data_IF_568247716240
#
_entry.id   IF_568247716240
#
_cell.length_a   1.000
_cell.length_b   1.000
_cell.length_c   1.000
_cell.angle_alpha   90.00
_cell.angle_beta   90.00
_cell.angle_gamma   90.00
#
_symmetry.space_group_name_H-M   'P 1'
#
loop_
_entity.id
_entity.type
_entity.pdbx_description
1 polymer ?
#
# COMPACT_ATOMS: atom_id res chain seq x y z
N UNK A 1 37.13 -18.16 16.11
CA UNK A 1 36.46 -19.37 15.42
C UNK A 1 35.14 -18.48 14.26
N UNK A 2 35.17 -18.76 12.87
CA UNK A 2 34.44 -18.05 12.16
C UNK A 2 33.20 -18.47 12.13
N UNK A 3 32.02 -17.32 11.55
CA UNK A 3 30.41 -17.42 11.60
C UNK A 3 30.14 -18.27 10.31
N UNK A 4 30.52 -18.88 9.67
CA UNK A 4 30.26 -19.11 8.24
C UNK A 4 29.86 -20.49 7.72
N UNK A 5 29.61 -20.68 9.21
CA UNK A 5 29.27 -22.43 9.20
C UNK A 5 27.65 -22.32 9.34
N UNK A 6 26.59 -22.04 8.55
CA UNK A 6 25.12 -22.28 9.14
C UNK A 6 24.08 -22.39 7.75
N UNK A 7 24.41 -22.37 6.33
CA UNK A 7 23.83 -22.94 5.31
C UNK A 7 24.50 -24.21 4.49
N UNK A 8 24.07 -25.58 4.75
CA UNK A 8 24.11 -26.22 4.26
C UNK A 8 23.65 -27.43 4.58
N UNK A 9 22.75 -28.38 3.65
CA UNK A 9 21.71 -29.24 3.94
C UNK A 9 20.32 -29.42 3.71
N UNK A 10 20.12 -29.43 2.20
CA UNK A 10 19.49 -30.46 2.05
C UNK A 10 18.12 -31.22 2.24
N UNK A 11 17.41 -31.01 1.36
CA UNK A 11 16.24 -31.60 1.32
C UNK A 11 15.27 -32.29 0.47
N UNK A 12 16.28 -32.86 -0.42
CA UNK A 12 15.30 -33.43 -1.39
C UNK A 12 14.43 -34.32 -1.36
N UNK A 13 13.20 -34.63 -2.32
CA UNK A 13 12.74 -35.75 -2.53
C UNK A 13 12.34 -36.70 -1.65
N UNK A 14 10.88 -37.10 -1.28
CA UNK A 14 10.19 -38.31 -1.33
C UNK A 14 8.95 -38.37 -1.80
N UNK A 15 8.61 -38.73 -2.80
CA UNK A 15 7.59 -39.30 -4.01
C UNK A 15 7.23 -40.94 -3.48
N UNK A 16 5.76 -41.52 -2.84
CA UNK A 16 5.32 -42.41 -2.96
C UNK A 16 5.32 -43.28 -1.46
N UNK A 17 3.76 -43.33 -1.01
CA UNK A 17 3.69 -44.22 0.10
C UNK A 17 1.94 -44.53 0.25
N UNK A 18 1.64 -45.59 0.21
CA UNK A 18 -0.19 -45.99 0.32
C UNK A 18 -0.58 -45.93 1.41
N UNK A 19 -1.63 -45.08 1.99
CA UNK A 19 -2.98 -46.16 2.93
C UNK A 19 -2.73 -46.72 4.33
N UNK A 20 -2.55 -45.70 5.17
CA UNK A 20 -3.36 -46.22 6.27
C UNK A 20 -4.59 -45.05 6.97
N UNK A 21 -5.47 -45.48 6.70
CA UNK A 21 -7.05 -45.27 7.52
C UNK A 21 -6.92 -43.87 8.82
N UNK A 22 -7.77 -42.87 8.96
CA UNK A 22 -8.59 -42.57 9.95
C UNK A 22 -8.47 -41.36 9.79
N UNK A 23 -9.49 -40.30 8.98
CA UNK A 23 -10.13 -38.91 9.20
C UNK A 23 -11.24 -38.84 9.37
N UNK A 24 -12.12 -38.69 10.58
CA UNK A 24 -13.42 -38.64 11.16
C UNK A 24 -14.56 -38.37 10.37
N UNK A 25 -15.21 -38.65 10.16
CA UNK A 25 -16.34 -38.13 9.66
C UNK A 25 -17.02 -37.18 10.43
N UNK A 26 -16.63 -35.41 10.24
CA UNK A 26 -17.34 -34.27 10.26
C UNK A 26 -18.61 -34.50 9.85
N UNK A 27 -19.46 -33.82 10.59
CA UNK A 27 -21.18 -33.73 9.73
C UNK A 27 -20.89 -32.60 8.60
N UNK A 28 -21.41 -32.83 7.61
CA UNK A 28 -21.34 -31.24 6.55
C UNK A 28 -22.44 -30.33 6.75
N UNK A 29 -21.78 -29.70 7.72
CA UNK A 29 -22.98 -28.40 7.91
C UNK A 29 -22.13 -27.51 6.67
N UNK A 30 -22.40 -27.88 5.22
CA UNK A 30 -22.06 -26.67 4.65
C UNK A 30 -23.44 -26.89 3.61
N UNK A 31 -23.97 -25.57 4.32
CA UNK A 31 -25.41 -25.35 2.90
C UNK A 31 -24.75 -24.91 1.97
N UNK A 32 -24.77 -24.95 0.94
CA UNK A 32 -24.52 -24.34 -0.55
C UNK A 32 -25.20 -23.11 -0.52
N UNK A 33 -24.79 -22.14 -0.02
CA UNK A 33 -25.83 -20.88 -0.88
C UNK A 33 -25.36 -20.75 -2.02
N UNK A 34 -26.12 -20.80 -2.91
CA UNK A 34 -26.19 -20.58 -4.28
C UNK A 34 -25.64 -18.65 -4.36
N UNK A 35 -24.34 -19.09 -4.76
CA UNK A 35 -23.69 -17.67 -5.49
C UNK A 35 -24.48 -17.37 -6.65
N UNK A 36 -24.82 -16.25 -6.63
CA UNK A 36 -25.25 -15.64 -7.65
C UNK A 36 -24.34 -15.54 -8.78
N UNK A 37 -24.60 -15.89 -9.66
CA UNK A 37 -23.78 -15.91 -11.22
C UNK A 37 -24.01 -14.61 -10.99
N UNK A 38 -23.05 -13.86 -10.83
CA UNK A 38 -22.50 -12.49 -11.71
C UNK A 38 -22.11 -12.48 -13.08
N UNK A 39 -23.21 -11.98 -13.84
CA UNK A 39 -22.87 -12.28 -15.25
C UNK A 39 -21.79 -10.99 -15.42
N UNK A 40 -20.74 -11.57 -16.17
CA UNK A 40 -19.89 -9.85 -16.71
C UNK A 40 -20.48 -8.91 -16.97
N UNK A 41 -20.54 -7.75 -16.54
CA UNK A 41 -20.82 -6.73 -16.81
C UNK A 41 -20.36 -6.33 -18.04
N UNK A 42 -20.27 -6.58 -19.52
CA UNK A 42 -19.75 -5.98 -20.68
C UNK A 42 -20.17 -4.65 -21.06
N UNK A 43 -19.38 -3.66 -20.27
CA UNK A 43 -19.31 -2.21 -20.44
C UNK A 43 -19.28 -1.21 -19.53
N UNK A 44 -18.60 -2.03 -18.40
CA UNK A 44 -17.92 -1.18 -17.62
C UNK A 44 -16.24 -1.08 -18.10
N UNK A 45 -16.23 -0.15 -19.51
CA UNK A 45 -15.03 1.01 -19.97
C UNK A 45 -14.57 1.73 -18.32
N UNK A 46 -13.00 0.95 -18.00
CA UNK A 46 -12.69 2.00 -16.99
C UNK A 46 -11.95 3.64 -17.49
N UNK A 47 -12.57 3.73 -19.18
CA UNK A 47 -12.31 4.76 -19.79
C UNK A 47 -13.37 6.00 -20.00
N UNK A 48 -14.21 5.44 -18.91
CA UNK A 48 -15.45 6.78 -18.27
C UNK A 48 -14.86 8.15 -17.46
N UNK A 49 -13.83 7.54 -16.76
CA UNK A 49 -12.89 8.57 -16.00
C UNK A 49 -11.32 9.41 -16.58
N UNK A 50 -11.04 9.49 -17.78
CA UNK A 50 -10.67 10.08 -18.64
C UNK A 50 -11.22 11.71 -18.40
N UNK A 51 -10.30 12.04 -17.73
CA UNK A 51 -10.57 13.83 -17.96
C UNK A 51 -11.46 14.99 -17.35
N UNK A 52 -11.79 14.27 -15.79
CA UNK A 52 -12.06 15.99 -14.93
C UNK A 52 -11.52 15.64 -13.39
N UNK A 53 -11.19 14.98 -13.03
CA UNK A 53 -11.02 14.32 -11.22
C UNK A 53 -9.64 14.93 -11.03
N UNK A 54 -8.89 15.00 -11.92
CA UNK A 54 -7.40 15.60 -11.53
C UNK A 54 -7.35 16.90 -11.00
N UNK A 55 -8.17 18.06 -12.00
CA UNK A 55 -8.17 19.35 -11.69
C UNK A 55 -9.28 19.59 -12.27
N UNK A 56 -10.46 20.48 -11.33
CA UNK A 56 -11.20 21.42 -12.27
C UNK A 56 -10.60 22.47 -12.27
N UNK A 57 -9.61 22.83 -12.42
CA UNK A 57 -8.91 23.70 -12.48
C UNK A 57 -8.04 24.02 -14.27
N UNK A 58 -8.37 24.91 -15.24
CA UNK A 58 -7.94 24.63 -16.32
C UNK A 58 -6.44 25.54 -16.17
N UNK A 59 -5.33 25.13 -17.07
CA UNK A 59 -4.13 25.99 -17.19
C UNK A 59 -3.07 25.91 -16.33
N UNK A 60 -1.55 25.77 -16.30
CA UNK A 60 -0.34 25.55 -15.83
C UNK A 60 -0.24 26.62 -14.71
N UNK A 61 -0.24 26.68 -13.20
CA UNK A 61 0.40 27.78 -12.52
C UNK A 61 1.83 27.11 -12.06
N UNK A 62 2.69 28.29 -12.68
CA UNK A 62 4.46 28.21 -11.63
C UNK A 62 4.67 27.85 -10.23
N UNK A 63 4.73 26.72 -9.96
CA UNK A 63 4.24 26.43 -8.46
C UNK A 63 5.30 26.80 -7.15
N UNK A 64 6.39 26.90 -7.89
CA UNK A 64 7.65 27.41 -7.00
C UNK A 64 7.61 28.49 -7.37
N UNK A 65 7.70 29.12 -8.48
CA UNK A 65 7.59 30.94 -8.23
C UNK A 65 6.42 31.67 -7.92
N UNK A 66 5.39 30.86 -7.54
CA UNK A 66 4.23 32.14 -7.49
C UNK A 66 3.80 31.42 -6.01
N UNK A 67 3.92 30.46 -5.51
CA UNK A 67 3.15 29.16 -4.26
C UNK A 67 3.94 28.97 -3.64
N UNK A 68 5.60 29.28 -4.17
CA UNK A 68 6.98 28.76 -3.15
C UNK A 68 7.10 27.44 -2.68
N UNK A 69 6.30 26.03 -3.74
CA UNK A 69 6.60 24.70 -3.39
C UNK A 69 5.74 24.30 -4.72
N UNK A 70 6.95 22.84 -5.23
CA UNK A 70 6.51 22.32 -6.23
C UNK A 70 5.86 21.09 -5.61
N UNK A 71 4.51 20.44 -6.49
CA UNK A 71 3.51 19.54 -6.20
C UNK A 71 4.29 18.05 -6.70
N UNK A 72 5.41 18.23 -7.36
CA UNK A 72 5.87 16.66 -7.93
C UNK A 72 6.87 16.41 -6.75
N UNK A 73 7.84 17.44 -6.53
CA UNK A 73 8.65 17.22 -5.44
C UNK A 73 8.23 16.42 -4.29
N UNK A 74 7.07 17.04 -3.62
CA UNK A 74 6.08 16.79 -2.53
C UNK A 74 5.66 14.99 -2.37
N UNK A 75 5.69 14.57 -3.21
CA UNK A 75 5.65 12.97 -3.87
C UNK A 75 6.10 12.28 -2.82
N UNK A 76 7.86 12.80 -2.81
CA UNK A 76 8.16 11.75 -2.52
C UNK A 76 9.37 12.56 -1.30
N UNK A 77 8.94 13.77 -0.90
CA UNK A 77 9.76 14.39 0.21
C UNK A 77 9.23 14.55 1.34
N UNK A 78 9.39 13.12 2.08
CA UNK A 78 9.44 12.78 3.23
C UNK A 78 9.80 13.32 4.71
N UNK A 79 9.32 14.08 5.10
CA UNK A 79 10.31 14.28 6.56
C UNK A 79 10.03 13.38 7.63
N UNK A 80 11.32 12.81 7.89
CA UNK A 80 11.21 11.65 9.38
C UNK A 80 11.46 11.63 10.25
N UNK A 81 11.38 12.74 10.06
CA UNK A 81 11.65 14.02 12.10
C UNK A 81 12.98 13.89 12.83
N UNK A 82 12.68 14.01 14.18
CA UNK A 82 14.03 14.12 14.75
C UNK A 82 13.89 12.83 15.06
N UNK A 83 15.15 12.16 15.51
CA UNK A 83 15.02 10.18 16.02
C UNK A 83 15.78 10.37 17.38
N UNK A 84 15.08 9.66 18.49
CA UNK A 84 15.50 9.87 19.53
C UNK A 84 15.48 7.86 20.01
N UNK A 85 15.78 7.49 20.92
CA UNK A 85 15.44 6.39 21.90
C UNK A 85 14.72 6.33 23.08
N UNK A 86 13.83 6.00 23.62
CA UNK A 86 13.04 5.85 24.85
C UNK A 86 13.85 5.18 25.84
N UNK A 87 13.77 5.39 27.13
CA UNK A 87 14.45 4.55 28.17
C UNK A 87 13.51 3.11 27.70
N UNK A 88 12.53 3.21 27.38
CA UNK A 88 11.81 1.90 27.37
C UNK A 88 12.77 1.00 26.03
N UNK A 89 13.44 1.62 25.44
CA UNK A 89 14.26 1.03 24.06
C UNK A 89 13.46 0.92 22.86
N UNK A 90 12.41 1.74 22.88
CA UNK A 90 11.53 2.02 21.38
C UNK A 90 11.87 3.66 20.73
N UNK A 91 11.47 3.76 19.55
CA UNK A 91 12.64 4.74 18.90
C UNK A 91 10.92 5.35 18.78
N UNK A 92 11.87 7.03 19.22
CA UNK A 92 11.08 8.13 19.52
C UNK A 92 10.80 8.79 18.07
N UNK A 93 10.24 9.57 17.91
CA UNK A 93 10.18 10.58 16.24
C UNK A 93 9.31 11.66 16.53
N UNK A 94 9.78 12.78 16.37
CA UNK A 94 8.90 14.10 16.84
C UNK A 94 9.15 14.71 15.88
N UNK A 95 7.87 15.80 15.54
CA UNK A 95 7.55 16.91 14.71
C UNK A 95 7.46 18.31 15.10
N UNK A 96 7.94 18.92 14.48
CA UNK A 96 7.09 20.35 14.81
C UNK A 96 6.49 21.09 13.36
N UNK A 97 5.26 21.20 13.69
CA UNK A 97 3.89 21.40 12.60
C UNK A 97 3.52 22.68 13.12
N UNK A 98 3.36 23.76 12.19
CA UNK A 98 3.20 25.24 11.84
C UNK A 98 1.78 25.48 11.50
N UNK A 99 1.04 25.75 12.15
CA UNK A 99 -0.12 25.96 11.32
C UNK A 99 -0.27 27.93 11.19
N UNK A 100 -0.32 28.28 9.26
CA UNK A 100 -0.21 29.20 8.80
C UNK A 100 -1.50 29.58 7.59
N UNK A 101 -1.70 30.42 7.58
CA UNK A 101 -2.45 31.42 6.66
C UNK A 101 -1.68 31.47 5.83
N UNK A 102 -2.06 31.29 4.76
CA UNK A 102 -1.22 31.62 3.04
C UNK A 102 -2.04 31.36 2.22
N UNK A 103 -2.20 32.44 1.77
CA UNK A 103 -2.89 32.48 0.19
C UNK A 103 -2.02 31.63 -1.37
N UNK A 104 -3.02 30.63 -1.76
CA UNK A 104 -2.41 30.22 -2.98
C UNK A 104 -2.91 30.01 -4.20
N UNK A 105 -2.10 30.21 -5.48
CA UNK A 105 -3.14 30.52 -6.58
C UNK A 105 -3.32 29.16 -6.79
N UNK A 106 -4.39 28.33 -7.32
CA UNK A 106 -4.80 27.22 -7.75
C UNK A 106 -5.05 26.97 -9.03
N UNK A 107 -5.27 28.17 -9.63
CA UNK A 107 -5.14 28.16 -11.17
C UNK A 107 -4.56 29.50 -11.44
N UNK A 108 -4.53 29.97 -12.89
CA UNK A 108 -4.35 30.79 -13.72
C UNK A 108 -5.22 32.11 -13.58
N UNK A 109 -4.68 32.93 -12.49
CA UNK A 109 -5.76 34.33 -12.75
C UNK A 109 -6.42 34.40 -10.87
#
# INVERSE_FOLDING_TARGET
MSRRSFLGGVGALSLAGCAATAQQALPAAGGAVAQPVIEPMAGMDHGGITSNFGNIVNGDVDPEAINGFDPSALLTDFDYGEVSTLASGQTLREYRLDAIAKTIEIAPG
#
